data_IF_367015836906
#
_entry.id   IF_367015836906
#
_cell.length_a   1.000
_cell.length_b   1.000
_cell.length_c   1.000
_cell.angle_alpha   90.00
_cell.angle_beta   90.00
_cell.angle_gamma   90.00
#
_symmetry.space_group_name_H-M   'P 1'
#
loop_
_entity.id
_entity.type
_entity.pdbx_description
1 polymer ?
#
# COMPACT_ATOMS: atom_id res chain seq x y z
N UNK A 1 -3.99 19.01 16.44
CA UNK A 1 -2.84 18.65 15.28
C UNK A 1 -1.99 19.82 15.48
N UNK A 2 -0.73 19.47 15.30
CA UNK A 2 0.39 20.60 14.94
C UNK A 2 1.19 20.58 13.91
N UNK A 3 0.60 21.60 13.47
CA UNK A 3 1.07 21.89 11.41
C UNK A 3 2.44 22.58 11.55
N UNK A 4 3.50 22.13 10.95
CA UNK A 4 4.60 22.64 10.32
C UNK A 4 4.61 23.51 9.20
N UNK A 5 5.11 24.74 9.26
CA UNK A 5 5.48 25.87 7.96
C UNK A 5 6.58 25.19 6.83
N UNK A 6 6.09 24.85 5.98
CA UNK A 6 7.35 24.03 4.80
C UNK A 6 6.86 25.37 3.75
N UNK A 7 8.13 25.79 2.73
CA UNK A 7 7.60 26.16 1.57
C UNK A 7 8.35 25.59 0.44
N UNK A 8 7.65 24.62 -0.19
CA UNK A 8 7.97 24.03 -1.47
C UNK A 8 7.46 24.36 -2.90
N UNK A 9 8.66 24.66 -3.99
CA UNK A 9 8.13 24.82 -5.11
C UNK A 9 7.61 24.12 -6.18
N UNK A 10 6.49 24.59 -6.75
CA UNK A 10 5.52 23.39 -7.34
C UNK A 10 5.60 24.24 -8.89
N UNK A 11 5.03 23.19 -9.62
CA UNK A 11 4.64 23.35 -11.26
C UNK A 11 3.49 24.40 -10.81
N UNK A 12 3.52 25.14 -11.77
CA UNK A 12 2.51 25.82 -11.98
C UNK A 12 0.68 25.86 -12.45
N UNK A 13 0.87 24.72 -12.89
CA UNK A 13 -0.16 24.20 -13.42
C UNK A 13 -0.94 23.09 -12.65
N UNK A 14 0.01 22.76 -11.41
CA UNK A 14 -0.21 21.80 -10.62
C UNK A 14 -1.21 22.75 -8.93
N UNK A 15 -0.49 23.81 -9.32
CA UNK A 15 -0.56 24.90 -8.25
C UNK A 15 -2.07 25.14 -8.81
N UNK A 16 -2.34 25.68 -9.71
CA UNK A 16 -3.25 26.01 -10.07
C UNK A 16 -4.82 24.89 -10.39
N UNK A 17 -4.26 23.61 -10.48
CA UNK A 17 -5.05 22.19 -10.51
C UNK A 17 -5.68 22.42 -9.39
N UNK A 18 -4.70 22.48 -8.10
CA UNK A 18 -5.17 22.24 -6.60
C UNK A 18 -5.63 23.30 -6.44
N UNK A 19 -5.50 24.11 -6.71
CA UNK A 19 -6.60 25.71 -6.00
C UNK A 19 -7.77 25.66 -6.36
N UNK A 20 -8.42 25.22 -8.03
CA UNK A 20 -9.30 24.96 -8.35
C UNK A 20 -9.98 23.56 -7.70
N UNK A 21 -9.46 22.38 -7.46
CA UNK A 21 -9.87 21.73 -6.58
C UNK A 21 -10.53 21.61 -5.13
N UNK A 22 -9.71 22.75 -4.52
CA UNK A 22 -10.05 23.28 -3.02
C UNK A 22 -11.29 23.83 -3.36
N UNK A 23 -11.42 25.15 -4.16
CA UNK A 23 -12.30 25.66 -4.60
C UNK A 23 -13.94 24.38 -4.38
N UNK A 24 -13.78 23.60 -5.58
CA UNK A 24 -14.54 22.84 -5.85
C UNK A 24 -15.21 21.87 -5.25
N UNK A 25 -14.58 21.46 -4.18
CA UNK A 25 -14.18 20.75 -2.67
C UNK A 25 -14.55 21.52 -1.11
N UNK A 26 -15.03 22.83 -1.36
CA UNK A 26 -15.39 23.48 -0.22
C UNK A 26 -13.99 23.44 0.78
N UNK A 27 -12.97 23.37 0.57
CA UNK A 27 -11.64 23.16 1.54
C UNK A 27 -10.41 23.98 1.17
N UNK A 28 -9.44 23.55 1.78
CA UNK A 28 -8.54 24.70 1.63
C UNK A 28 -7.12 23.85 0.95
N UNK A 29 -6.27 24.43 0.28
CA UNK A 29 -5.26 24.22 -0.40
C UNK A 29 -4.05 23.47 0.49
N UNK A 30 -4.50 23.46 1.74
CA UNK A 30 -3.53 23.07 2.66
C UNK A 30 -4.45 21.09 2.95
N UNK A 31 -5.05 21.19 2.84
CA UNK A 31 -5.54 20.09 3.08
C UNK A 31 -6.24 19.03 1.63
N UNK A 32 -5.72 19.70 0.64
CA UNK A 32 -5.42 18.96 -0.53
C UNK A 32 -4.34 18.58 -0.49
N UNK A 33 -3.34 19.37 0.01
CA UNK A 33 -1.81 18.78 -0.31
C UNK A 33 -1.65 17.57 1.06
N UNK A 34 -2.05 17.94 2.01
CA UNK A 34 -2.13 16.91 3.30
C UNK A 34 -2.78 15.75 2.69
N UNK A 35 -3.69 15.54 2.03
CA UNK A 35 -4.25 14.33 1.69
C UNK A 35 -3.33 13.65 0.72
N UNK A 36 -3.09 14.24 -0.25
CA UNK A 36 -2.64 14.00 -1.47
C UNK A 36 -0.99 13.11 -0.74
N UNK A 37 -0.31 14.39 0.06
CA UNK A 37 0.75 13.55 0.24
C UNK A 37 0.38 12.29 1.20
N UNK A 38 -0.30 12.37 1.95
CA UNK A 38 -0.91 10.99 2.62
C UNK A 38 -1.53 9.53 1.91
N UNK A 39 -1.87 9.88 1.17
CA UNK A 39 -2.21 8.68 0.12
C UNK A 39 -0.79 8.63 -0.80
N UNK A 40 -0.31 9.23 -1.01
CA UNK A 40 1.01 9.04 -1.82
C UNK A 40 2.03 7.72 -0.71
N UNK A 41 2.12 8.32 0.79
CA UNK A 41 2.87 7.70 1.48
C UNK A 41 2.27 6.16 1.90
N UNK A 42 1.28 6.29 1.86
CA UNK A 42 0.43 5.38 2.55
C UNK A 42 0.76 4.01 0.84
N UNK A 43 0.62 4.43 -0.07
CA UNK A 43 0.56 3.87 -1.37
C UNK A 43 1.95 2.97 -1.66
N UNK A 44 2.79 3.72 -1.22
CA UNK A 44 4.33 3.59 -1.25
C UNK A 44 4.63 2.49 -0.44
N UNK A 45 4.15 3.09 1.07
CA UNK A 45 4.03 1.94 2.10
C UNK A 45 3.86 0.63 1.56
N UNK A 46 2.07 0.54 0.84
CA UNK A 46 1.48 -0.38 0.46
C UNK A 46 2.43 -1.58 -0.73
N UNK A 47 3.26 -0.57 -1.19
CA UNK A 47 3.90 -0.99 -3.08
C UNK A 47 4.99 -1.86 -2.10
N UNK A 48 5.78 -1.22 -1.16
CA UNK A 48 7.14 -1.77 -0.32
C UNK A 48 6.71 -2.85 0.49
N UNK A 49 5.69 -3.15 0.98
CA UNK A 49 5.01 -4.29 1.73
C UNK A 49 5.03 -5.36 0.65
N UNK A 50 4.51 -4.79 -0.10
CA UNK A 50 4.09 -5.85 -0.97
C UNK A 50 5.49 -6.66 -1.88
N UNK A 51 6.38 -5.73 -1.69
CA UNK A 51 8.12 -6.05 -2.54
C UNK A 51 8.38 -7.28 -0.80
N UNK A 52 8.14 -7.30 0.23
CA UNK A 52 8.25 -8.17 1.25
C UNK A 52 7.65 -9.42 0.87
N UNK A 53 9.09 -10.22 -0.01
CA UNK A 53 8.84 -11.35 -0.58
C UNK A 53 8.44 -12.28 0.51
N UNK A 54 6.79 -12.92 -0.17
CA UNK A 54 6.76 -14.01 0.21
C UNK A 54 7.19 -15.12 0.17
N UNK A 55 8.54 -15.96 1.05
CA UNK A 55 8.83 -16.81 0.91
C UNK A 55 8.02 -18.06 1.28
N UNK A 56 7.46 -18.51 -0.31
CA UNK A 56 7.06 -19.53 -1.04
C UNK A 56 8.09 -20.81 -0.57
N UNK A 57 8.31 -21.26 0.66
CA UNK A 57 9.08 -22.33 0.65
C UNK A 57 9.02 -23.65 0.04
N UNK A 58 9.33 -24.08 -1.11
CA UNK A 58 9.29 -25.25 -1.91
C UNK A 58 9.39 -26.74 -1.05
N UNK A 59 8.08 -27.10 -0.68
CA UNK A 59 8.74 -27.74 0.73
C UNK A 59 8.49 -29.62 -0.34
N UNK A 60 9.43 -29.33 -1.30
CA UNK A 60 9.70 -30.36 -2.02
C UNK A 60 8.57 -30.95 -3.66
N UNK A 61 8.80 -32.18 -3.80
CA UNK A 61 7.29 -32.88 -4.31
C UNK A 61 7.00 -33.45 -3.11
N UNK A 62 5.53 -34.05 -3.21
CA UNK A 62 4.82 -34.73 -2.52
C UNK A 62 5.60 -36.21 -2.57
N UNK A 63 6.45 -36.48 -1.33
CA UNK A 63 7.02 -37.98 -1.11
C UNK A 63 5.48 -38.97 -0.92
N UNK A 64 5.71 -39.89 -1.68
CA UNK A 64 4.63 -41.19 -1.12
C UNK A 64 4.30 -41.06 0.43
N UNK A 65 2.98 -40.19 0.19
CA UNK A 65 2.76 -40.43 1.51
C UNK A 65 1.86 -41.65 1.66
N UNK A 66 2.99 -42.57 2.73
CA UNK A 66 2.16 -43.63 3.15
C UNK A 66 0.90 -43.49 3.70
N UNK A 67 -0.28 -44.14 3.17
CA UNK A 67 -2.07 -43.72 3.22
C UNK A 67 -2.12 -44.42 4.77
N UNK A 68 -3.44 -44.46 5.16
CA UNK A 68 -3.53 -44.94 5.76
C UNK A 68 -3.87 -46.47 6.01
N UNK A 69 -3.93 -46.93 5.19
CA UNK A 69 -3.95 -48.44 4.69
C UNK A 69 -2.35 -49.00 5.13
N UNK A 70 -1.32 -48.19 5.03
CA UNK A 70 -0.26 -48.99 4.87
C UNK A 70 0.52 -49.17 6.02
N UNK A 71 -0.51 -48.48 7.50
CA UNK A 71 -0.34 -48.65 8.63
C UNK A 71 -1.08 -49.80 9.62
N UNK A 72 -2.16 -49.88 8.95
CA UNK A 72 -3.92 -50.08 9.82
C UNK A 72 -4.39 -51.28 8.65
N UNK A 73 -4.18 -52.48 8.82
CA UNK A 73 -5.01 -53.37 8.32
C UNK A 73 -6.62 -52.96 8.60
N UNK A 74 -7.62 -53.11 7.51
CA UNK A 74 -8.75 -52.78 7.34
C UNK A 74 -9.56 -53.73 8.95
N UNK A 75 -10.17 -52.71 9.39
CA UNK A 75 -11.10 -53.11 10.51
C UNK A 75 -11.71 -54.74 11.09
#
# INVERSE_FOLDING_TARGET
MKLTRTTLRLRADLKKGAERKALEADTTLQEVFNRALESYLEQEAKREAKQIVFRTHNLGEALDNLTRDDYYDAP
#
